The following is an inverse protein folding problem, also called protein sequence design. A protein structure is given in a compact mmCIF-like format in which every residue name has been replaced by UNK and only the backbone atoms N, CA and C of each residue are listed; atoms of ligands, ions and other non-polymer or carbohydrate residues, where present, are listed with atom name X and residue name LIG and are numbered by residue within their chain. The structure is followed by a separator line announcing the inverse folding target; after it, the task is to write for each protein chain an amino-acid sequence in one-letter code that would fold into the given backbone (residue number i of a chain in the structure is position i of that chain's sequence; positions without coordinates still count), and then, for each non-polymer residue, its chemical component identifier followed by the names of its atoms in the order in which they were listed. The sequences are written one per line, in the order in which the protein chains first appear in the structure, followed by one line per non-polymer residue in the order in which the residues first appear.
data_IF_734945308763
#
_entry.id   IF_734945308763
#
_cell.length_a   1.000
_cell.length_b   1.000
_cell.length_c   1.000
_cell.angle_alpha   90.00
_cell.angle_beta   90.00
_cell.angle_gamma   90.00
#
_symmetry.space_group_name_H-M   'P 1'
#
loop_
_entity.id
_entity.type
_entity.pdbx_description
1 polymer ?
#
# COMPACT_ATOMS: atom_id res chain seq x y z
N UNK A 1 23.18 -1.24 4.10
CA UNK A 1 23.56 0.33 4.39
C UNK A 1 22.23 0.71 2.58
N UNK A 2 21.87 1.55 3.78
CA UNK A 2 20.75 2.27 2.27
C UNK A 2 20.95 4.09 2.71
N UNK A 3 20.99 5.12 1.62
CA UNK A 3 21.05 6.04 1.49
C UNK A 3 20.41 7.33 1.91
N UNK A 4 18.86 6.79 1.49
CA UNK A 4 17.71 7.25 1.41
C UNK A 4 16.48 7.19 2.30
N UNK A 5 16.05 5.68 2.07
CA UNK A 5 15.63 4.72 3.11
C UNK A 5 15.37 3.59 3.35
N UNK A 6 15.08 3.69 4.39
CA UNK A 6 15.46 2.32 5.70
C UNK A 6 13.61 1.60 6.12
N UNK A 7 14.13 0.67 7.14
CA UNK A 7 13.09 -0.08 7.94
C UNK A 7 11.91 1.16 8.53
N UNK A 8 12.50 2.30 8.58
CA UNK A 8 11.46 2.83 9.57
C UNK A 8 10.79 4.02 8.85
N UNK A 9 11.27 3.78 7.39
CA UNK A 9 10.93 4.78 6.13
C UNK A 9 9.17 4.13 5.76
N UNK A 10 8.14 5.22 5.89
CA UNK A 10 7.09 5.34 5.90
C UNK A 10 6.75 5.74 3.98
N UNK A 11 6.01 4.43 3.68
CA UNK A 11 5.52 4.90 1.71
C UNK A 11 4.41 5.31 1.93
N UNK A 12 4.21 6.21 0.73
CA UNK A 12 3.00 6.34 0.35
C UNK A 12 2.48 5.43 -0.78
N UNK A 13 1.73 4.77 -1.50
CA UNK A 13 1.87 4.62 -3.13
C UNK A 13 0.54 5.69 -3.24
N UNK A 14 0.99 6.55 -4.61
CA UNK A 14 -0.44 7.21 -5.29
C UNK A 14 -0.51 6.22 -7.07
N UNK A 15 -1.83 6.19 -7.01
CA UNK A 15 -2.46 5.19 -7.93
C UNK A 15 -2.27 3.59 -7.01
N UNK A 16 -2.70 3.10 -6.29
CA UNK A 16 -2.41 1.97 -5.58
C UNK A 16 -3.57 1.37 -5.59
N UNK A 17 -4.89 2.22 -6.53
CA UNK A 17 -6.23 1.43 -6.59
C UNK A 17 -5.44 0.83 -8.44
N UNK A 18 -4.70 1.08 -8.64
CA UNK A 18 -4.42 0.89 -10.05
C UNK A 18 -4.08 -0.72 -10.23
N UNK A 19 -4.02 -1.30 -11.44
CA UNK A 19 -3.41 -2.94 -11.58
C UNK A 19 -2.21 -2.96 -11.06
N UNK A 20 -1.08 -2.22 -11.33
CA UNK A 20 0.38 -1.95 -11.31
C UNK A 20 0.65 -1.81 -9.63
N UNK A 21 -0.25 -0.43 -8.96
CA UNK A 21 0.22 -0.02 -8.22
C UNK A 21 -0.44 -0.66 -7.02
N UNK A 22 -1.25 -1.55 -6.47
CA UNK A 22 -1.52 -2.50 -6.70
C UNK A 22 -0.65 -3.69 -6.28
N UNK A 23 -0.22 -4.49 -7.46
CA UNK A 23 0.39 -5.74 -7.40
C UNK A 23 1.85 -5.32 -6.52
N UNK A 24 2.51 -4.22 -7.10
CA UNK A 24 3.88 -3.52 -6.17
C UNK A 24 3.74 -3.59 -4.89
N UNK A 25 2.81 -3.07 -4.51
CA UNK A 25 2.46 -2.71 -3.02
C UNK A 25 2.44 -3.59 -2.39
N UNK A 26 1.10 -4.78 -2.66
CA UNK A 26 1.54 -6.29 -1.82
C UNK A 26 2.37 -6.50 -1.88
N UNK A 27 3.35 -6.85 -2.94
CA UNK A 27 4.95 -7.67 -2.88
C UNK A 27 5.61 -6.67 -2.30
N UNK A 28 5.75 -5.10 -1.91
CA UNK A 28 6.32 -4.34 -1.10
C UNK A 28 5.57 -4.67 0.61
N UNK A 29 5.02 -4.66 0.74
CA UNK A 29 4.31 -5.12 2.34
C UNK A 29 4.95 -6.62 2.56
N UNK A 30 4.80 -7.43 1.66
CA UNK A 30 4.97 -8.93 1.74
C UNK A 30 6.96 -8.90 2.20
N UNK A 31 7.43 -8.20 1.44
CA UNK A 31 8.63 -8.05 1.82
C UNK A 31 9.02 -6.80 2.88
N UNK A 32 8.14 -6.29 3.70
CA UNK A 32 8.56 -5.75 5.05
C UNK A 32 8.70 -4.08 4.71
N UNK A 33 8.44 -3.90 3.59
CA UNK A 33 8.07 -2.28 3.62
C UNK A 33 7.03 -1.73 3.91
N UNK A 34 6.90 -0.97 5.26
CA UNK A 34 6.25 -0.22 5.58
C UNK A 34 5.29 0.54 4.63
N UNK A 35 4.24 0.49 3.82
CA UNK A 35 2.69 0.80 3.56
C UNK A 35 2.03 1.57 4.53
N UNK A 36 1.88 2.98 4.74
CA UNK A 36 0.94 3.84 5.58
C UNK A 36 -0.02 3.54 4.97
N UNK A 37 -0.07 4.18 3.72
CA UNK A 37 -1.36 4.53 2.75
C UNK A 37 -1.47 4.31 1.62
N UNK A 38 -2.44 4.76 0.70
CA UNK A 38 -2.21 5.02 -1.13
C UNK A 38 -3.18 6.11 -1.25
N UNK A 39 -2.92 6.85 -2.39
CA UNK A 39 -3.70 7.86 -3.07
C UNK A 39 -4.03 7.56 -3.96
N UNK A 40 -5.60 7.37 -4.33
CA UNK A 40 -6.18 7.81 -5.79
C UNK A 40 -7.07 8.71 -5.92
N UNK A 41 -6.96 9.38 -6.45
CA UNK A 41 -8.15 10.81 -6.88
C UNK A 41 -9.61 10.32 -6.89
N UNK A 42 -10.66 11.13 -6.42
CA UNK A 42 -11.45 10.26 -6.32
C UNK A 42 -12.18 9.24 -5.68
N UNK A 43 -11.72 8.28 -5.18
CA UNK A 43 -11.67 7.09 -4.39
C UNK A 43 -10.92 7.20 -2.49
N UNK A 44 -11.43 8.78 -2.50
CA UNK A 44 -10.98 8.72 -1.11
C UNK A 44 -12.20 8.13 -0.04
N UNK A 45 -11.60 7.69 1.60
CA UNK A 45 -12.34 6.81 2.49
C UNK A 45 -12.41 5.25 2.04
N UNK A 46 -11.66 5.13 0.73
CA UNK A 46 -11.88 3.40 0.04
C UNK A 46 -10.62 2.62 0.57
N UNK A 47 -10.77 1.35 0.86
CA UNK A 47 -9.87 0.66 1.69
C UNK A 47 -9.27 0.03 -0.30
N UNK A 48 -8.09 0.02 -0.48
CA UNK A 48 -7.30 -0.95 -1.31
C UNK A 48 -7.74 -1.96 -1.45
N UNK A 49 -8.17 -2.30 -2.24
CA UNK A 49 -8.70 -4.17 -3.17
C UNK A 49 -8.07 -4.81 -4.06
N UNK A 50 -6.91 -5.56 -3.89
CA UNK A 50 -6.26 -5.95 -5.09
C UNK A 50 -5.89 -7.19 -4.66
N UNK A 51 -6.57 -8.31 -4.26
CA UNK A 51 -6.36 -9.49 -4.40
C UNK A 51 -7.54 -10.20 -5.14
N UNK A 52 -7.10 -11.04 -5.75
CA UNK A 52 -8.13 -12.10 -6.98
C UNK A 52 -9.24 -12.37 -6.61
N UNK A 53 -9.06 -12.69 -4.97
CA UNK A 53 -10.11 -12.82 -4.14
C UNK A 53 -10.75 -11.98 -3.44
N UNK A 54 -10.74 -10.40 -3.69
CA UNK A 54 -11.32 -9.16 -3.52
C UNK A 54 -11.00 -8.37 -1.73
N UNK A 55 -10.08 -9.18 -1.14
CA UNK A 55 -9.21 -9.03 0.04
C UNK A 55 -8.93 -7.34 0.10
N UNK A 56 -9.03 -6.63 1.28
CA UNK A 56 -8.12 -5.53 1.24
C UNK A 56 -6.80 -5.60 1.79
N UNK A 57 -5.98 -4.63 0.94
CA UNK A 57 -4.92 -4.74 1.41
C UNK A 57 -4.39 -4.09 3.00
N UNK A 58 -3.76 -5.13 3.37
CA UNK A 58 -3.20 -4.96 5.04
C UNK A 58 -1.59 -4.25 4.88
N UNK A 59 -1.37 -3.39 5.59
CA UNK A 59 0.10 -3.16 6.20
C UNK A 59 0.52 -3.96 7.14
N UNK A 60 1.75 -3.30 7.79
CA UNK A 60 2.60 -4.11 8.41
C UNK A 60 2.32 -4.18 9.87
N UNK A 61 1.22 -3.16 10.16
CA UNK A 61 0.11 -3.23 11.53
C UNK A 61 -0.94 -3.92 11.59
N UNK A 62 -1.25 -4.77 10.39
CA UNK A 62 -2.52 -5.06 10.51
C UNK A 62 -3.99 -4.37 10.01
N UNK A 63 -3.85 -3.20 9.93
CA UNK A 63 -4.83 -2.14 9.29
C UNK A 63 -5.11 -1.92 7.73
N UNK A 64 -6.21 -1.77 7.12
CA UNK A 64 -6.65 -1.69 5.77
C UNK A 64 -5.92 -0.14 5.38
N UNK A 65 -4.79 -0.71 4.33
CA UNK A 65 -4.15 0.39 3.75
C UNK A 65 -5.65 0.80 3.04
N UNK A 66 -5.72 1.89 3.13
CA UNK A 66 -6.96 2.91 2.89
C UNK A 66 -6.46 4.53 2.25
N UNK A 67 -7.62 4.68 0.86
CA UNK A 67 -7.01 6.31 0.46
C UNK A 67 -7.82 7.11 1.60
N UNK A 68 -6.97 8.09 1.88
CA UNK A 68 -7.36 8.88 2.95
C UNK A 68 -7.83 10.18 1.94
#
# INVERSE_FOLDING_TARGET
MAIFVDKNTRLVTQGITGKHGAFHTARGIEYGTKVVAGVTPGKGGQAVTETPEGNPLKDNNGNAVSVP
#
